data_IF_274713288941
#
_entry.id   IF_274713288941
#
_cell.length_a   1.000
_cell.length_b   1.000
_cell.length_c   1.000
_cell.angle_alpha   90.00
_cell.angle_beta   90.00
_cell.angle_gamma   90.00
#
_symmetry.space_group_name_H-M   'P 1'
#
loop_
_entity.id
_entity.type
_entity.pdbx_description
1 polymer ?
#
# COMPACT_ATOMS: atom_id res chain seq x y z
N UNK A 1 0.38 -20.77 23.46
CA UNK A 1 1.68 -20.43 23.16
C UNK A 1 2.70 -20.63 21.87
N UNK A 2 2.71 -20.76 20.77
CA UNK A 2 2.67 -21.67 19.75
C UNK A 2 4.54 -21.35 19.59
N UNK A 3 5.21 -22.48 19.13
CA UNK A 3 7.00 -21.95 19.14
C UNK A 3 7.14 -20.60 17.83
N UNK A 4 6.50 -20.28 16.97
CA UNK A 4 6.20 -19.22 16.88
C UNK A 4 6.21 -17.82 17.26
N UNK A 5 5.40 -18.02 18.01
CA UNK A 5 5.07 -17.03 19.29
C UNK A 5 6.40 -16.17 20.42
N UNK A 6 7.05 -17.86 20.58
CA UNK A 6 7.97 -17.38 21.67
C UNK A 6 9.40 -16.93 20.80
N UNK A 7 9.57 -17.57 19.53
CA UNK A 7 10.51 -16.44 18.47
C UNK A 7 10.41 -15.49 18.20
N UNK A 8 8.93 -14.92 18.35
CA UNK A 8 8.76 -13.36 17.65
C UNK A 8 9.33 -12.52 18.69
N UNK A 9 8.74 -13.09 20.16
CA UNK A 9 8.57 -12.46 21.52
C UNK A 9 10.27 -12.78 21.67
N UNK A 10 11.01 -13.42 21.46
CA UNK A 10 12.68 -13.07 21.92
C UNK A 10 13.16 -12.31 20.97
N UNK A 11 12.83 -12.37 19.85
CA UNK A 11 13.33 -11.58 18.80
C UNK A 11 13.41 -9.82 19.39
N UNK A 12 11.63 -9.45 19.80
CA UNK A 12 11.39 -8.30 20.09
C UNK A 12 12.11 -8.07 21.41
N UNK A 13 12.09 -8.61 22.63
CA UNK A 13 13.11 -8.36 23.39
C UNK A 13 14.64 -7.83 23.02
N UNK A 14 15.38 -8.78 22.03
CA UNK A 14 16.56 -8.47 21.73
C UNK A 14 16.44 -7.49 21.10
N UNK A 15 15.84 -6.56 19.93
CA UNK A 15 15.99 -5.05 19.38
C UNK A 15 15.42 -4.61 20.45
N UNK A 16 15.26 -4.68 21.59
CA UNK A 16 14.53 -3.60 22.45
C UNK A 16 15.87 -3.41 23.72
N UNK A 17 16.49 -4.69 23.78
CA UNK A 17 17.65 -4.40 24.69
C UNK A 17 18.81 -3.87 24.10
N UNK A 18 18.89 -4.22 22.46
CA UNK A 18 20.63 -3.59 22.23
C UNK A 18 20.72 -2.28 22.18
N UNK A 19 21.75 -1.29 22.04
CA UNK A 19 22.12 0.02 21.76
C UNK A 19 22.60 0.01 20.60
N UNK A 20 23.23 -1.25 20.13
CA UNK A 20 23.66 -1.05 19.07
C UNK A 20 23.35 -0.24 17.47
N UNK A 21 23.71 0.54 17.16
CA UNK A 21 23.14 1.01 16.01
C UNK A 21 23.21 0.29 14.84
N UNK A 22 24.42 0.02 14.65
CA UNK A 22 24.61 -0.77 13.53
C UNK A 22 23.86 -2.55 12.87
N UNK A 23 23.60 -2.50 14.14
CA UNK A 23 22.73 -4.00 14.14
C UNK A 23 21.76 -3.56 14.06
N UNK A 24 21.31 -2.75 14.50
CA UNK A 24 19.65 -2.36 14.13
C UNK A 24 19.63 -1.97 13.18
N UNK A 25 20.98 -1.45 12.15
CA UNK A 25 20.67 -0.98 10.76
C UNK A 25 20.58 -2.18 9.53
N UNK A 26 21.40 -3.24 10.07
CA UNK A 26 21.55 -4.43 9.84
C UNK A 26 20.51 -5.70 9.65
N UNK A 27 19.63 -5.21 10.70
CA UNK A 27 18.62 -6.07 11.29
C UNK A 27 17.29 -4.90 10.08
N UNK A 28 17.04 -4.07 10.05
CA UNK A 28 16.21 -3.09 9.27
C UNK A 28 16.61 -3.83 8.09
N UNK A 29 17.70 -3.42 7.23
CA UNK A 29 17.94 -4.03 5.89
C UNK A 29 17.58 -5.55 5.89
N UNK A 30 17.91 -6.19 6.14
CA UNK A 30 17.60 -7.32 6.27
C UNK A 30 15.82 -7.39 6.57
N UNK A 31 15.05 -7.19 6.94
CA UNK A 31 13.98 -6.90 6.83
C UNK A 31 13.50 -6.33 5.24
N UNK A 32 13.82 -5.16 5.12
CA UNK A 32 13.30 -4.43 3.90
C UNK A 32 14.19 -5.54 2.77
N UNK A 33 14.50 -6.34 2.68
CA UNK A 33 15.27 -7.28 2.01
C UNK A 33 14.58 -8.75 1.41
N UNK A 34 13.70 -8.45 2.56
CA UNK A 34 12.70 -9.84 2.56
C UNK A 34 11.34 -9.24 2.50
N UNK A 35 10.98 -8.41 2.77
CA UNK A 35 9.78 -7.69 1.84
C UNK A 35 9.52 -7.86 0.13
N UNK A 36 8.75 -9.28 0.16
CA UNK A 36 8.34 -9.18 -1.21
C UNK A 36 7.99 -7.66 -1.66
N UNK A 37 7.73 -6.90 -2.75
CA UNK A 37 7.29 -6.11 -3.30
C UNK A 37 5.49 -6.79 -2.83
N UNK A 38 4.81 -6.52 -1.97
CA UNK A 38 3.51 -6.56 -2.24
C UNK A 38 2.93 -6.28 -3.38
N UNK A 39 2.92 -6.89 -4.24
CA UNK A 39 1.72 -6.55 -5.65
C UNK A 39 0.50 -6.79 -4.68
N UNK A 40 0.11 -5.42 -5.07
CA UNK A 40 -1.32 -4.77 -4.39
C UNK A 40 -2.04 -6.08 -5.42
N UNK A 41 -2.65 -6.60 -5.60
CA UNK A 41 -3.66 -7.47 -6.21
C UNK A 41 -4.90 -6.42 -6.12
N UNK A 42 -5.54 -6.09 -7.15
CA UNK A 42 -6.87 -5.47 -7.58
C UNK A 42 -7.65 -6.36 -7.02
N UNK A 43 -8.56 -6.04 -6.51
CA UNK A 43 -10.01 -6.80 -6.25
C UNK A 43 -10.56 -6.74 -7.73
N UNK A 44 -12.19 -7.90 -7.61
CA UNK A 44 -12.89 -7.77 -8.91
C UNK A 44 -13.80 -6.97 -9.28
N UNK A 45 -13.66 -5.95 -8.58
CA UNK A 45 -14.43 -5.12 -8.74
C UNK A 45 -13.74 -3.45 -8.90
N UNK A 46 -12.52 -3.72 -8.05
CA UNK A 46 -11.42 -2.65 -9.07
C UNK A 46 -11.13 -2.77 -10.29
N UNK A 47 -10.68 -4.00 -10.96
CA UNK A 47 -10.72 -4.45 -12.36
C UNK A 47 -12.09 -4.31 -12.97
N UNK A 48 -12.94 -4.57 -12.60
CA UNK A 48 -14.54 -3.88 -13.25
C UNK A 48 -14.26 -1.96 -13.90
N UNK A 49 -13.86 -1.67 -12.63
CA UNK A 49 -13.94 -0.48 -12.25
C UNK A 49 -13.36 0.32 -13.59
N UNK A 50 -11.86 -0.38 -13.69
CA UNK A 50 -10.85 0.14 -15.00
C UNK A 50 -11.75 -0.42 -16.04
N UNK A 51 -12.48 -1.52 -16.54
CA UNK A 51 -12.50 -2.01 -17.60
C UNK A 51 -13.50 -1.22 -18.45
N UNK A 52 -14.19 -0.51 -17.26
CA UNK A 52 -15.67 0.55 -17.41
C UNK A 52 -15.17 1.71 -17.84
N UNK A 53 -13.99 2.18 -17.18
CA UNK A 53 -13.30 3.41 -17.53
C UNK A 53 -12.63 3.20 -18.83
N UNK A 54 -12.14 2.37 -19.70
CA UNK A 54 -12.11 2.28 -21.11
C UNK A 54 -13.07 2.09 -21.94
N UNK A 55 -14.03 1.85 -21.73
CA UNK A 55 -15.39 1.58 -22.54
C UNK A 55 -15.71 3.30 -22.28
N UNK A 56 -15.79 4.25 -21.59
CA UNK A 56 -15.91 5.15 -21.45
C UNK A 56 -15.15 6.31 -21.93
N UNK A 57 -13.57 5.35 -22.38
CA UNK A 57 -12.94 6.65 -23.21
C UNK A 57 -13.19 6.30 -24.50
N UNK A 58 -13.33 4.67 -24.88
CA UNK A 58 -13.41 4.94 -26.43
C UNK A 58 -14.92 5.41 -26.36
N UNK A 59 -15.94 5.14 -25.88
CA UNK A 59 -17.30 6.18 -26.07
C UNK A 59 -17.61 7.97 -25.74
N UNK A 60 -16.42 7.69 -25.78
CA UNK A 60 -16.15 9.40 -25.91
C UNK A 60 -17.05 10.22 -24.31
N UNK A 61 -17.23 9.19 -23.38
CA UNK A 61 -17.93 9.85 -21.72
C UNK A 61 -16.60 9.96 -21.31
N UNK A 62 -16.09 11.29 -21.60
CA UNK A 62 -15.22 11.60 -20.71
C UNK A 62 -15.90 13.04 -20.63
N UNK A 63 -14.79 13.58 -19.55
CA UNK A 63 -15.31 15.07 -19.19
C UNK A 63 -13.62 16.00 -19.05
N UNK A 64 -14.21 17.35 -19.52
CA UNK A 64 -12.92 17.71 -19.30
C UNK A 64 -12.36 18.23 -17.83
N UNK A 65 -11.08 18.96 -17.65
CA UNK A 65 -10.87 18.44 -16.46
C UNK A 65 -11.07 20.40 -15.77
N UNK A 66 -11.63 21.46 -16.72
CA UNK A 66 -12.30 22.47 -16.22
C UNK A 66 -13.38 22.55 -15.67
N UNK A 67 -14.54 20.96 -16.32
CA UNK A 67 -15.70 21.10 -16.37
C UNK A 67 -15.75 20.31 -14.90
N UNK A 68 -15.14 19.16 -14.56
CA UNK A 68 -14.93 18.23 -12.95
C UNK A 68 -14.25 19.56 -12.20
N UNK A 69 -13.29 20.18 -12.41
CA UNK A 69 -12.82 21.25 -11.21
C UNK A 69 -14.25 22.81 -10.70
N UNK A 70 -15.14 22.37 -11.93
CA UNK A 70 -16.21 23.37 -11.98
C UNK A 70 -17.31 22.86 -11.09
N UNK A 71 -17.97 21.08 -11.03
CA UNK A 71 -18.58 20.37 -10.24
C UNK A 71 -18.24 19.88 -9.15
N UNK A 72 -16.82 19.93 -8.93
CA UNK A 72 -16.35 20.31 -7.58
C UNK A 72 -16.58 21.05 -6.67
N UNK A 73 -16.26 22.14 -7.24
CA UNK A 73 -16.56 23.65 -6.23
C UNK A 73 -17.83 23.87 -6.19
N UNK A 74 -18.72 23.64 -7.27
CA UNK A 74 -20.18 23.34 -6.83
C UNK A 74 -20.98 22.30 -5.38
N UNK A 75 -20.35 20.65 -5.34
CA UNK A 75 -20.13 20.60 -4.23
C UNK A 75 -19.78 20.39 -3.50
N UNK A 76 -18.30 21.30 -3.49
CA UNK A 76 -17.93 21.62 -1.34
C UNK A 76 -18.49 23.01 -1.06
N UNK A 77 -19.47 24.06 -1.87
CA UNK A 77 -20.68 24.99 -1.63
C UNK A 77 -21.72 24.48 -0.82
#
# INVERSE_FOLDING_TARGET
>A
MNALDNIKNSLIYSVLATKNERLLEAINSIFDSTQSEEIVALSSEQIEMLLMSEEDIQTGKIISESELSKRDSEWLS
#
